data_IF_613365699922
#
_entry.id   IF_613365699922
#
_cell.length_a   1.000
_cell.length_b   1.000
_cell.length_c   1.000
_cell.angle_alpha   90.00
_cell.angle_beta   90.00
_cell.angle_gamma   90.00
#
_symmetry.space_group_name_H-M   'P 1'
#
loop_
_entity.id
_entity.type
_entity.pdbx_description
1 polymer ?
#
# COMPACT_ATOMS: atom_id res chain seq x y z
N UNK A 1 -39.94 -11.70 15.80
CA UNK A 1 -41.15 -13.14 16.50
C UNK A 1 -41.37 -12.96 17.28
N UNK A 2 -42.54 -13.68 17.84
CA UNK A 2 -43.37 -13.66 19.28
C UNK A 2 -43.09 -15.13 19.20
N UNK A 3 -43.47 -15.90 20.57
CA UNK A 3 -43.87 -17.04 21.01
C UNK A 3 -45.04 -17.47 20.60
N UNK A 4 -45.39 -18.90 20.08
CA UNK A 4 -46.44 -19.47 20.15
C UNK A 4 -47.59 -19.01 21.38
N UNK A 5 -47.05 -19.19 22.21
CA UNK A 5 -47.72 -18.70 23.49
C UNK A 5 -48.68 -17.66 24.09
N UNK A 6 -48.07 -16.45 22.81
CA UNK A 6 -49.06 -14.95 22.67
C UNK A 6 -50.40 -15.25 21.42
N UNK A 7 -50.35 -16.36 20.59
CA UNK A 7 -51.74 -16.11 20.24
C UNK A 7 -52.29 -17.66 20.65
N UNK A 8 -51.67 -18.06 21.46
CA UNK A 8 -52.52 -19.65 22.21
C UNK A 8 -52.15 -19.84 23.67
N UNK A 9 -53.38 -20.15 24.49
CA UNK A 9 -53.28 -20.34 25.75
C UNK A 9 -52.20 -22.18 26.32
N UNK A 10 -52.83 -23.00 24.87
CA UNK A 10 -52.20 -24.09 24.40
C UNK A 10 -50.93 -24.36 24.64
N UNK A 11 -50.38 -23.73 25.02
CA UNK A 11 -48.73 -23.67 25.47
C UNK A 11 -47.92 -24.76 27.04
N UNK A 12 -46.86 -24.89 26.67
CA UNK A 12 -45.84 -25.21 27.92
C UNK A 12 -45.97 -23.61 28.59
N UNK A 13 -45.30 -24.13 29.72
CA UNK A 13 -44.79 -22.96 30.75
C UNK A 13 -44.02 -21.79 29.96
N UNK A 14 -43.29 -22.17 29.11
CA UNK A 14 -42.24 -21.61 29.11
C UNK A 14 -42.76 -21.01 27.44
N UNK A 15 -44.19 -20.96 27.52
CA UNK A 15 -44.94 -20.21 25.98
C UNK A 15 -44.81 -20.88 24.30
N UNK A 16 -43.71 -22.37 24.23
CA UNK A 16 -43.44 -23.11 23.62
C UNK A 16 -44.65 -23.99 23.14
N UNK A 17 -44.49 -25.29 22.01
CA UNK A 17 -45.26 -25.84 21.26
C UNK A 17 -45.56 -27.09 22.67
N UNK A 18 -46.47 -27.27 22.62
CA UNK A 18 -46.78 -28.59 23.72
C UNK A 18 -47.54 -29.53 22.89
N UNK A 19 -47.41 -31.42 23.18
CA UNK A 19 -47.84 -32.21 22.70
C UNK A 19 -49.51 -31.97 23.50
N UNK A 20 -50.38 -32.66 22.46
CA UNK A 20 -51.71 -33.51 23.37
C UNK A 20 -51.20 -34.89 24.09
N UNK A 21 -52.04 -34.93 24.87
CA UNK A 21 -51.76 -36.06 25.64
C UNK A 21 -53.67 -36.44 25.98
N UNK A 22 -53.94 -37.58 25.33
CA UNK A 22 -55.51 -38.25 25.69
C UNK A 22 -55.16 -38.74 26.90
N UNK A 23 -55.14 -39.29 27.65
CA UNK A 23 -54.88 -40.09 28.46
C UNK A 23 -54.86 -39.11 30.11
N UNK A 24 -54.43 -37.84 29.50
CA UNK A 24 -54.70 -36.90 30.39
C UNK A 24 -55.42 -35.75 29.92
N UNK A 25 -55.92 -36.00 29.19
CA UNK A 25 -56.73 -34.77 28.50
C UNK A 25 -55.90 -33.46 28.52
N UNK A 26 -55.06 -33.32 28.02
CA UNK A 26 -54.30 -32.66 27.48
C UNK A 26 -54.19 -32.39 26.12
N UNK A 27 -54.87 -30.84 25.45
CA UNK A 27 -55.30 -30.14 24.82
C UNK A 27 -53.46 -30.04 23.67
N UNK A 28 -53.25 -30.60 22.52
CA UNK A 28 -52.22 -29.90 21.83
C UNK A 28 -52.47 -28.81 21.13
N UNK A 29 -51.27 -27.67 21.25
CA UNK A 29 -51.31 -26.64 20.46
C UNK A 29 -51.66 -27.00 19.16
N UNK A 30 -53.13 -25.88 18.97
CA UNK A 30 -53.11 -25.66 17.89
C UNK A 30 -52.65 -25.16 16.14
N UNK A 31 -52.09 -25.36 14.95
CA UNK A 31 -51.60 -25.17 13.76
C UNK A 31 -52.57 -23.74 13.67
N UNK A 32 -51.88 -22.58 14.05
CA UNK A 32 -52.19 -21.19 13.90
C UNK A 32 -51.79 -20.44 12.93
N UNK A 33 -53.13 -20.44 11.55
CA UNK A 33 -52.33 -19.89 10.26
C UNK A 33 -51.28 -18.30 10.49
N UNK A 34 -52.17 -17.59 11.79
CA UNK A 34 -51.57 -16.34 12.06
C UNK A 34 -49.93 -16.32 12.59
N UNK A 35 -49.77 -17.40 12.94
CA UNK A 35 -47.77 -18.07 13.44
C UNK A 35 -47.48 -18.32 12.06
N UNK A 36 -47.98 -19.22 11.18
CA UNK A 36 -47.13 -19.51 10.10
C UNK A 36 -46.33 -18.57 9.34
N UNK A 37 -47.80 -17.80 9.39
CA UNK A 37 -48.12 -16.63 8.13
C UNK A 37 -46.75 -15.27 8.48
N UNK A 38 -46.69 -15.57 10.16
CA UNK A 38 -45.78 -14.57 10.78
C UNK A 38 -44.25 -15.17 10.29
N UNK A 39 -44.12 -16.19 10.55
CA UNK A 39 -42.67 -17.30 9.87
C UNK A 39 -42.61 -17.15 8.35
N UNK A 40 -43.26 -17.00 7.60
CA UNK A 40 -42.97 -16.88 6.49
C UNK A 40 -42.68 -15.60 5.81
N UNK A 41 -43.64 -14.34 6.72
CA UNK A 41 -43.10 -13.51 5.80
C UNK A 41 -41.71 -13.01 6.40
N UNK A 42 -41.22 -13.33 7.87
CA UNK A 42 -40.02 -13.23 8.65
C UNK A 42 -39.32 -13.94 7.58
N UNK A 43 -38.81 -15.11 6.98
CA UNK A 43 -38.14 -15.58 5.63
C UNK A 43 -38.20 -15.16 4.46
N UNK A 44 -39.19 -14.68 4.08
CA UNK A 44 -39.43 -13.46 2.57
C UNK A 44 -38.55 -12.23 3.06
N UNK A 45 -38.44 -11.62 3.75
CA UNK A 45 -37.80 -10.31 3.78
C UNK A 45 -36.70 -10.24 4.07
N UNK A 46 -35.74 -11.75 4.38
CA UNK A 46 -34.52 -12.14 4.50
C UNK A 46 -33.85 -12.28 3.22
N UNK A 47 -35.14 -12.83 2.28
CA UNK A 47 -34.67 -13.42 1.07
C UNK A 47 -34.30 -12.46 0.35
N UNK A 48 -35.69 -11.21 0.01
CA UNK A 48 -35.66 -10.56 -0.71
C UNK A 48 -35.13 -8.89 -0.06
N UNK A 49 -34.17 -9.65 1.30
CA UNK A 49 -33.57 -7.93 1.65
C UNK A 49 -32.30 -8.13 1.34
N UNK A 50 -31.78 -9.32 1.08
CA UNK A 50 -30.43 -10.22 -0.08
C UNK A 50 -30.52 -9.67 -1.39
N UNK A 51 -31.31 -8.92 -1.72
CA UNK A 51 -31.66 -9.05 -3.39
C UNK A 51 -31.91 -9.75 -4.46
N UNK A 52 -32.39 -11.07 -3.42
CA UNK A 52 -32.90 -12.31 -4.06
C UNK A 52 -33.91 -12.02 -4.55
N UNK A 53 -34.60 -12.92 -5.76
CA UNK A 53 -36.33 -12.56 -6.45
C UNK A 53 -36.73 -14.23 -5.78
N UNK A 54 -38.30 -14.38 -4.75
CA UNK A 54 -38.51 -15.28 -4.51
C UNK A 54 -38.87 -16.26 -5.82
N UNK A 55 -38.27 -17.66 -5.42
CA UNK A 55 -38.64 -19.19 -6.68
C UNK A 55 -38.58 -20.08 -5.95
N UNK A 56 -40.28 -20.56 -6.34
CA UNK A 56 -40.76 -21.43 -5.65
C UNK A 56 -40.13 -22.85 -5.87
N UNK A 57 -39.22 -22.92 -7.15
CA UNK A 57 -38.08 -23.93 -7.23
C UNK A 57 -37.27 -23.84 -6.94
N UNK A 58 -37.25 -22.89 -5.81
CA UNK A 58 -35.85 -23.11 -4.96
C UNK A 58 -35.87 -22.91 -3.11
N UNK A 59 -35.60 -24.28 -3.27
CA UNK A 59 -35.54 -24.40 -1.63
C UNK A 59 -34.35 -23.80 -0.31
N UNK A 60 -33.26 -23.66 -1.31
CA UNK A 60 -32.15 -22.68 -0.75
C UNK A 60 -32.15 -21.48 -0.16
N UNK A 61 -33.16 -20.22 -0.45
CA UNK A 61 -33.09 -18.99 -0.84
C UNK A 61 -32.64 -18.52 0.22
N UNK A 62 -33.04 -19.18 1.56
CA UNK A 62 -32.99 -18.36 3.00
C UNK A 62 -31.47 -18.79 2.98
N UNK A 63 -31.03 -19.91 2.86
CA UNK A 63 -29.02 -19.60 2.86
C UNK A 63 -28.12 -19.01 1.86
N UNK A 64 -28.86 -18.94 0.39
CA UNK A 64 -28.16 -18.14 -0.22
C UNK A 64 -28.36 -16.20 0.13
N UNK A 65 -29.64 -16.19 0.84
CA UNK A 65 -30.06 -14.88 1.40
C UNK A 65 -28.71 -14.82 2.98
N UNK A 66 -28.65 -15.90 3.68
CA UNK A 66 -27.87 -15.84 4.58
C UNK A 66 -26.68 -15.47 4.45
N UNK A 67 -25.95 -16.10 3.90
CA UNK A 67 -24.59 -16.40 2.63
C UNK A 67 -24.54 -14.65 2.16
N UNK A 68 -25.37 -14.16 1.58
CA UNK A 68 -25.19 -12.76 1.15
C UNK A 68 -25.42 -11.97 2.10
N UNK A 69 -26.43 -11.99 3.47
CA UNK A 69 -26.08 -10.84 4.05
C UNK A 69 -24.87 -10.89 5.10
N UNK A 70 -24.23 -11.66 5.56
CA UNK A 70 -23.02 -12.25 6.09
C UNK A 70 -22.02 -11.61 5.56
N UNK A 71 -21.93 -11.33 4.32
CA UNK A 71 -20.82 -10.88 3.03
C UNK A 71 -20.91 -9.73 2.90
N UNK A 72 -22.08 -8.64 3.12
CA UNK A 72 -22.08 -7.15 2.56
C UNK A 72 -20.86 -6.34 2.98
N UNK A 73 -19.65 -6.75 3.35
CA UNK A 73 -18.51 -5.72 3.30
C UNK A 73 -17.06 -7.10 3.62
N UNK A 74 -17.38 -8.38 3.46
CA UNK A 74 -16.36 -8.68 3.51
C UNK A 74 -15.05 -9.05 2.39
N UNK A 75 -14.01 -8.22 2.64
CA UNK A 75 -12.85 -8.49 2.11
C UNK A 75 -12.61 -10.16 1.72
N UNK A 76 -12.86 -10.83 0.73
CA UNK A 76 -12.37 -12.09 1.04
C UNK A 76 -10.83 -12.28 1.34
N UNK A 77 -11.27 -13.25 2.50
CA UNK A 77 -9.73 -13.49 2.97
C UNK A 77 -9.04 -14.88 2.63
N UNK A 78 -8.12 -14.49 2.04
CA UNK A 78 -7.51 -15.62 1.10
C UNK A 78 -6.04 -16.53 2.13
N UNK A 79 -5.81 -17.34 2.27
CA UNK A 79 -4.33 -17.87 2.51
C UNK A 79 -3.33 -17.29 1.03
N UNK A 80 -3.65 -17.68 -0.17
CA UNK A 80 -2.73 -16.85 -1.20
C UNK A 80 -3.77 -16.32 -2.07
N UNK A 81 -2.69 -15.86 -3.10
CA UNK A 81 -3.24 -14.62 -3.76
C UNK A 81 -3.45 -15.79 -5.20
N UNK A 82 -4.97 -15.56 -5.91
CA UNK A 82 -5.45 -16.00 -6.44
C UNK A 82 -4.85 -16.01 -8.25
N UNK A 83 -4.41 -16.61 -8.79
CA UNK A 83 -4.03 -16.48 -10.52
C UNK A 83 -5.32 -15.83 -11.14
N UNK A 84 -6.54 -16.30 -10.78
CA UNK A 84 -7.75 -15.44 -11.24
C UNK A 84 -9.01 -14.44 -10.42
N UNK A 85 -9.44 -13.72 -11.59
CA UNK A 85 -10.07 -12.96 -10.65
C UNK A 85 -11.31 -13.94 -10.16
N UNK A 86 -11.70 -13.62 -8.79
CA UNK A 86 -12.95 -14.39 -8.43
C UNK A 86 -14.36 -12.93 -8.52
N UNK A 87 -15.48 -14.01 -8.61
CA UNK A 87 -16.77 -13.39 -8.97
C UNK A 87 -16.99 -12.10 -8.25
N UNK A 88 -17.17 -11.12 -8.58
CA UNK A 88 -17.15 -9.98 -7.89
C UNK A 88 -16.55 -9.35 -6.67
N UNK A 89 -15.41 -10.50 -6.93
CA UNK A 89 -14.35 -9.13 -5.57
C UNK A 89 -13.19 -8.90 -6.48
N UNK A 90 -13.11 -7.55 -6.42
CA UNK A 90 -11.96 -6.48 -6.74
C UNK A 90 -10.58 -6.40 -6.33
N UNK A 91 -11.11 -6.08 -4.83
CA UNK A 91 -10.45 -6.15 -3.67
C UNK A 91 -10.74 -7.22 -2.82
N UNK A 92 -9.28 -8.33 -2.34
CA UNK A 92 -8.97 -9.02 -1.15
C UNK A 92 -8.02 -9.08 -0.55
N UNK A 93 -8.46 -9.38 0.83
CA UNK A 93 -7.13 -9.66 1.80
C UNK A 93 -6.29 -11.02 1.57
N UNK A 94 -5.23 -11.07 1.54
CA UNK A 94 -4.24 -12.26 1.47
C UNK A 94 -3.62 -12.27 2.65
N UNK A 95 -3.51 -13.54 3.58
CA UNK A 95 -2.90 -13.69 4.48
C UNK A 95 -0.77 -13.28 4.73
N UNK A 96 -0.71 -12.58 5.53
CA UNK A 96 0.89 -11.79 4.95
C UNK A 96 0.88 -10.60 4.21
N UNK A 97 0.64 -10.83 3.26
CA UNK A 97 0.14 -10.17 1.62
C UNK A 97 -0.43 -8.99 1.98
N UNK A 98 -1.72 -8.96 2.55
CA UNK A 98 -2.34 -7.60 3.15
C UNK A 98 -3.66 -7.45 1.99
N UNK A 99 -3.98 -6.13 2.02
CA UNK A 99 -4.76 -5.72 0.77
C UNK A 99 -4.59 -5.97 -1.01
N UNK A 100 -5.24 -6.88 -1.68
CA UNK A 100 -4.67 -6.67 -3.11
C UNK A 100 -6.12 -6.59 -3.73
N UNK A 101 -5.71 -5.92 -5.29
CA UNK A 101 -6.53 -5.44 -5.80
C UNK A 101 -6.26 -5.86 -7.60
N UNK A 102 -7.76 -6.15 -7.92
CA UNK A 102 -7.50 -7.12 -9.41
C UNK A 102 -7.04 -5.50 -10.36
N UNK A 103 -6.02 -5.62 -10.74
CA UNK A 103 -5.59 -4.86 -12.18
C UNK A 103 -4.91 -5.87 -13.17
N UNK A 104 -5.92 -4.93 -14.48
CA UNK A 104 -5.77 -5.45 -15.66
C UNK A 104 -4.76 -4.49 -16.34
N UNK A 105 -3.64 -4.42 -16.77
CA UNK A 105 -2.94 -3.40 -17.46
C UNK A 105 -2.49 -4.32 -19.00
N UNK A 106 -1.26 -3.61 -19.42
CA UNK A 106 -0.81 -4.15 -20.96
C UNK A 106 0.12 -4.59 -20.05
N UNK A 107 0.77 -4.63 -18.91
CA UNK A 107 2.29 -5.31 -18.27
C UNK A 107 1.88 -6.04 -17.36
N UNK A 108 0.23 -6.18 -16.85
CA UNK A 108 -0.19 -6.96 -15.74
C UNK A 108 -1.32 -6.89 -15.95
N UNK A 109 -1.77 -8.57 -15.74
CA UNK A 109 -3.23 -8.99 -15.13
C UNK A 109 -3.47 -9.79 -13.93
N UNK A 110 -3.52 -9.58 -13.01
CA UNK A 110 -3.77 -10.28 -11.66
C UNK A 110 -3.78 -9.26 -10.57
N UNK A 111 -4.07 -10.25 -9.14
CA UNK A 111 -4.53 -9.18 -8.16
C UNK A 111 -2.75 -8.42 -7.92
N UNK A 112 -2.63 -7.39 -7.46
CA UNK A 112 -1.52 -6.84 -6.92
C UNK A 112 -1.71 -6.11 -5.77
N UNK A 113 -0.96 -5.38 -4.57
CA UNK A 113 -0.98 -4.49 -3.56
C UNK A 113 -1.36 -3.32 -4.42
N UNK A 114 -2.16 -2.45 -3.71
CA UNK A 114 -2.01 -1.42 -4.62
C UNK A 114 -0.94 -0.60 -3.62
N UNK A 115 0.12 -1.02 -3.15
CA UNK A 115 1.47 -0.29 -2.85
C UNK A 115 2.05 -0.82 -3.55
N UNK A 116 2.74 -1.62 -4.79
CA UNK A 116 2.93 -2.18 -5.28
C UNK A 116 4.35 -1.44 -5.79
N UNK A 117 5.62 -2.20 -5.35
CA UNK A 117 6.76 -1.12 -6.05
C UNK A 117 7.11 0.77 -5.11
N UNK A 118 6.30 0.52 -3.92
CA UNK A 118 6.76 1.85 -3.15
C UNK A 118 7.92 1.39 -2.10
N UNK A 119 8.86 2.13 -1.73
CA UNK A 119 9.83 1.88 -0.73
C UNK A 119 9.19 2.17 -0.06
N UNK A 120 9.34 0.76 0.58
CA UNK A 120 8.76 0.81 2.34
C UNK A 120 10.20 1.00 3.45
N UNK A 121 10.47 1.27 4.63
CA UNK A 121 11.43 0.94 5.34
C UNK A 121 11.24 -0.22 6.31
N UNK A 122 12.18 -1.09 5.99
CA UNK A 122 12.38 -2.72 6.45
C UNK A 122 12.63 -2.36 8.35
N UNK A 123 11.77 -3.32 8.88
CA UNK A 123 11.79 -3.06 10.63
C UNK A 123 12.64 -4.08 11.23
N UNK A 124 12.46 -5.14 9.85
CA UNK A 124 13.30 -6.66 10.42
C UNK A 124 14.20 -7.23 9.60
N UNK A 125 15.16 -8.24 10.34
CA UNK A 125 16.40 -8.54 9.73
C UNK A 125 16.18 -9.25 8.43
N UNK A 126 15.11 -9.96 7.90
CA UNK A 126 14.79 -10.69 6.73
C UNK A 126 13.42 -10.06 6.22
N UNK A 127 13.14 -9.53 4.78
CA UNK A 127 11.95 -9.34 4.25
C UNK A 127 10.89 -9.72 4.55
N UNK A 128 10.12 -9.44 5.15
CA UNK A 128 8.27 -10.48 5.45
C UNK A 128 7.98 -10.57 4.23
N UNK A 129 6.79 -11.50 3.81
CA UNK A 129 6.60 -12.44 2.41
C UNK A 129 6.55 -11.37 1.63
N UNK A 130 5.55 -10.13 2.02
CA UNK A 130 5.08 -8.98 0.80
C UNK A 130 6.26 -8.01 0.88
N UNK A 131 7.55 -8.07 0.99
CA UNK A 131 8.28 -7.42 1.06
C UNK A 131 10.10 -8.00 -0.05
N UNK A 132 10.45 -7.31 -0.66
CA UNK A 132 11.38 -7.95 -1.32
C UNK A 132 13.00 -7.00 -0.97
N UNK A 133 14.13 -7.52 -1.13
CA UNK A 133 15.07 -6.18 -0.78
C UNK A 133 15.67 -5.67 -1.99
N UNK A 134 15.94 -4.11 -1.78
CA UNK A 134 15.91 -3.42 -2.82
C UNK A 134 17.68 -3.02 -2.78
N UNK A 135 17.96 -4.18 -2.41
CA UNK A 135 19.42 -3.87 -3.02
C UNK A 135 20.78 -4.52 -3.85
N UNK A 136 19.60 -4.31 -5.46
CA UNK A 136 20.14 -4.78 -6.62
C UNK A 136 20.02 -6.44 -6.57
N UNK A 137 19.11 -6.96 -6.15
CA UNK A 137 19.13 -8.64 -6.25
C UNK A 137 18.14 -9.22 -7.66
N UNK A 138 18.61 -9.86 -8.33
CA UNK A 138 17.71 -10.80 -9.11
C UNK A 138 15.83 -11.12 -8.57
N UNK A 139 14.69 -10.98 -9.31
CA UNK A 139 14.09 -11.48 -9.30
C UNK A 139 13.18 -11.72 -9.97
N UNK A 140 12.29 -12.83 -9.67
CA UNK A 140 11.69 -13.83 -10.60
C UNK A 140 10.46 -12.87 -11.39
N UNK A 141 10.69 -12.76 -12.87
CA UNK A 141 9.48 -12.21 -13.21
C UNK A 141 7.64 -12.94 -13.37
N UNK A 142 7.76 -14.41 -12.92
CA UNK A 142 6.66 -15.30 -12.79
C UNK A 142 6.60 -14.93 -11.11
N UNK A 143 6.64 -14.99 -10.30
CA UNK A 143 7.05 -14.82 -8.76
C UNK A 143 6.09 -13.83 -8.37
N UNK A 144 6.96 -11.85 -9.26
CA UNK A 144 7.02 -11.29 -8.81
C UNK A 144 6.27 -10.05 -10.41
N UNK A 145 4.98 -10.99 -10.76
CA UNK A 145 4.76 -10.29 -12.37
C UNK A 145 4.63 -9.32 -11.89
N UNK A 146 3.26 -8.80 -10.86
CA UNK A 146 3.20 -7.64 -10.29
C UNK A 146 3.83 -6.32 -10.26
N UNK A 147 5.00 -6.67 -9.53
CA UNK A 147 6.31 -5.77 -9.61
C UNK A 147 6.54 -5.33 -10.63
N UNK A 148 6.91 -6.87 -11.53
CA UNK A 148 7.31 -6.46 -13.05
C UNK A 148 6.45 -5.31 -14.08
N UNK A 149 4.99 -5.59 -13.85
CA UNK A 149 4.40 -5.22 -14.32
C UNK A 149 4.39 -3.46 -14.13
N UNK A 150 4.44 -3.20 -12.31
CA UNK A 150 4.17 -1.56 -12.19
C UNK A 150 5.90 -1.10 -12.68
N UNK A 151 7.18 -2.18 -13.02
CA UNK A 151 8.18 -1.34 -13.34
C UNK A 151 8.20 -1.13 -14.46
N UNK A 152 7.41 -1.75 -15.39
CA UNK A 152 7.14 -1.42 -17.22
C UNK A 152 6.06 -0.74 -17.32
N UNK A 153 4.96 -0.20 -16.57
CA UNK A 153 3.98 0.80 -16.36
C UNK A 153 4.39 2.17 -16.06
N UNK A 154 5.44 2.29 -14.98
CA UNK A 154 6.14 3.22 -14.84
C UNK A 154 7.53 3.76 -15.65
N UNK A 155 7.78 3.14 -16.74
CA UNK A 155 8.54 3.21 -16.95
C UNK A 155 10.02 3.06 -16.45
N UNK A 156 10.01 2.50 -15.82
CA UNK A 156 11.58 2.74 -14.70
C UNK A 156 12.45 1.30 -15.27
N UNK A 157 11.82 0.51 -16.15
CA UNK A 157 12.96 -0.37 -16.81
C UNK A 157 13.89 0.25 -17.49
N UNK A 158 15.49 -0.14 -17.34
CA UNK A 158 16.40 0.25 -18.16
C UNK A 158 17.42 -0.71 -18.55
N UNK A 159 18.50 -0.63 -19.16
CA UNK A 159 19.55 -1.40 -19.94
C UNK A 159 20.35 -1.46 -18.48
N UNK A 160 21.28 -2.87 -18.72
CA UNK A 160 22.27 -2.97 -17.41
C UNK A 160 23.41 -2.00 -16.76
N UNK A 161 23.65 -1.77 -17.96
CA UNK A 161 24.59 -0.32 -18.05
C UNK A 161 24.19 0.63 -17.48
N UNK A 162 23.25 1.02 -17.96
CA UNK A 162 22.58 3.10 -17.40
C UNK A 162 22.59 2.47 -16.22
N UNK A 163 21.69 0.73 -15.39
CA UNK A 163 22.00 1.12 -13.93
C UNK A 163 22.89 0.56 -13.25
N UNK A 164 24.16 -0.30 -13.71
CA UNK A 164 25.27 -0.02 -13.18
C UNK A 164 26.06 1.82 -12.91
N UNK A 165 25.23 2.35 -14.13
CA UNK A 165 25.79 4.01 -13.86
C UNK A 165 25.08 4.52 -12.91
N UNK A 166 24.08 4.02 -12.35
CA UNK A 166 22.80 4.68 -11.56
C UNK A 166 22.08 3.83 -10.41
N UNK A 167 23.33 3.44 -9.64
CA UNK A 167 22.95 2.74 -8.53
C UNK A 167 22.87 3.82 -7.64
N UNK A 168 21.53 3.39 -6.57
CA UNK A 168 21.04 4.16 -5.85
C UNK A 168 19.84 4.81 -6.49
N UNK A 169 19.43 5.10 -7.85
CA UNK A 169 18.33 4.99 -8.96
C UNK A 169 17.22 3.72 -8.40
N UNK A 170 15.69 4.47 -8.34
CA UNK A 170 15.14 3.09 -8.24
C UNK A 170 14.35 2.62 -9.65
N UNK A 171 15.21 2.24 -10.55
CA UNK A 171 15.18 1.44 -11.62
C UNK A 171 15.59 0.07 -11.39
N UNK A 172 15.01 -0.40 -12.72
CA UNK A 172 15.16 -2.30 -12.66
C UNK A 172 15.76 -2.64 -14.12
N UNK A 173 16.32 -3.48 -14.16
CA UNK A 173 16.84 -4.27 -15.57
C UNK A 173 16.26 -5.62 -15.93
N UNK A 174 15.40 -5.64 -17.18
CA UNK A 174 15.03 -7.01 -17.70
C UNK A 174 16.67 -7.53 -17.90
N UNK A 175 16.97 -8.46 -17.38
CA UNK A 175 17.71 -9.15 -17.38
C UNK A 175 17.94 -10.75 -18.29
N UNK A 176 16.78 -11.00 -18.43
CA UNK A 176 16.53 -12.56 -19.11
C UNK A 176 15.02 -12.67 -19.14
N UNK A 177 14.33 -13.93 -19.99
CA UNK A 177 13.09 -14.28 -20.41
C UNK A 177 12.51 -14.53 -18.92
N UNK A 178 13.54 -15.10 -17.58
CA UNK A 178 12.29 -15.39 -16.09
C UNK A 178 13.04 -14.31 -15.32
N UNK A 179 13.72 -13.27 -15.13
CA UNK A 179 14.43 -12.91 -14.02
C UNK A 179 14.63 -11.35 -14.36
N UNK A 180 13.86 -10.37 -13.77
CA UNK A 180 14.51 -8.92 -13.68
C UNK A 180 14.93 -8.71 -12.37
N UNK A 181 16.54 -7.26 -12.11
CA UNK A 181 16.71 -6.72 -11.27
C UNK A 181 16.16 -5.66 -10.68
N UNK A 182 15.96 -5.67 -9.22
CA UNK A 182 15.40 -4.66 -8.54
C UNK A 182 16.62 -3.46 -8.52
N UNK A 183 15.97 -2.56 -7.76
CA UNK A 183 16.59 -1.21 -7.34
C UNK A 183 18.00 -1.78 -6.03
N UNK A 184 18.95 -1.12 -6.37
CA UNK A 184 19.70 -0.99 -4.95
C UNK A 184 19.69 0.51 -4.53
N UNK A 185 18.67 0.66 -3.59
CA UNK A 185 18.48 1.74 -2.52
C UNK A 185 19.67 2.01 -1.31
N UNK A 186 20.62 1.25 -1.10
CA UNK A 186 21.51 1.46 -0.19
C UNK A 186 22.06 2.80 -0.15
N UNK A 187 22.35 3.35 1.05
CA UNK A 187 23.43 4.63 1.04
C UNK A 187 22.24 5.94 0.94
N UNK A 188 21.01 5.19 0.24
CA UNK A 188 20.49 6.79 -0.30
C UNK A 188 19.30 7.52 0.60
N UNK A 189 19.28 8.77 0.50
CA UNK A 189 18.18 9.33 1.25
C UNK A 189 16.94 9.16 -0.03
N UNK A 190 15.63 9.65 0.90
CA UNK A 190 14.60 9.58 -0.29
C UNK A 190 14.76 10.93 0.00
N UNK A 191 13.78 11.41 -1.19
CA UNK A 191 13.54 12.88 -1.19
C UNK A 191 12.33 13.31 -2.18
N UNK A 192 11.58 14.32 -1.84
CA UNK A 192 10.58 14.72 -2.80
C UNK A 192 11.01 15.37 -4.05
N UNK A 193 10.44 14.34 -5.51
CA UNK A 193 10.67 14.80 -6.73
C UNK A 193 10.03 16.26 -6.72
N UNK A 194 10.93 17.18 -7.93
CA UNK A 194 10.61 18.69 -7.92
C UNK A 194 11.90 19.42 -8.69
N UNK A 195 12.19 20.18 -8.90
CA UNK A 195 12.77 21.31 -9.74
C UNK A 195 14.27 21.21 -9.12
N UNK A 196 15.36 20.00 -9.92
CA UNK A 196 16.62 20.63 -9.26
C UNK A 196 17.35 21.49 -9.10
N UNK A 197 17.58 22.21 -7.84
CA UNK A 197 18.60 23.55 -7.81
C UNK A 197 19.16 23.94 -8.54
N UNK A 198 20.39 23.53 -8.87
CA UNK A 198 21.71 23.56 -9.83
C UNK A 198 21.67 23.75 -11.26
N UNK A 199 20.58 22.61 -11.79
CA UNK A 199 20.28 22.91 -13.39
C UNK A 199 19.08 22.90 -13.32
N UNK A 200 18.65 23.54 -12.79
CA UNK A 200 16.52 24.01 -13.02
C UNK A 200 15.79 22.74 -13.81
N UNK A 201 16.38 21.78 -13.73
CA UNK A 201 15.71 20.45 -14.50
C UNK A 201 14.82 19.60 -13.72
N UNK A 202 13.56 19.59 -14.12
CA UNK A 202 12.99 18.67 -13.37
C UNK A 202 13.17 17.24 -13.01
N UNK A 203 13.25 16.84 -11.60
CA UNK A 203 13.64 15.58 -11.34
C UNK A 203 12.06 14.52 -11.52
N UNK A 204 12.53 13.68 -12.37
CA UNK A 204 11.89 12.14 -12.44
C UNK A 204 11.87 11.56 -11.64
N UNK A 205 10.74 10.83 -11.42
CA UNK A 205 10.48 9.30 -10.33
C UNK A 205 11.73 8.66 -10.67
N UNK A 206 12.25 7.96 -8.99
CA UNK A 206 13.57 7.40 -9.04
C UNK A 206 14.88 7.62 -9.59
N UNK A 207 14.83 9.21 -10.04
CA UNK A 207 16.46 9.66 -10.29
C UNK A 207 17.18 9.77 -8.95
N UNK A 208 18.50 8.89 -9.09
CA UNK A 208 19.61 9.53 -8.10
C UNK A 208 19.31 10.85 -8.58
N UNK A 209 20.39 11.64 -6.89
CA UNK A 209 20.88 12.47 -7.19
C UNK A 209 22.38 13.07 -6.35
N UNK A 210 23.74 13.32 -6.80
CA UNK A 210 24.78 13.57 -5.62
C UNK A 210 24.90 13.83 -5.19
N UNK A 211 25.23 13.85 -3.71
CA UNK A 211 25.21 14.85 -2.65
C UNK A 211 26.04 16.21 -3.25
N UNK A 212 25.98 17.33 -2.41
CA UNK A 212 26.61 18.77 -2.60
C UNK A 212 26.78 19.65 -1.26
N UNK A 213 27.35 20.15 -1.43
CA UNK A 213 27.44 21.84 -0.47
C UNK A 213 26.69 22.90 -0.99
N UNK A 214 26.02 23.78 -0.69
CA UNK A 214 25.77 25.29 -1.04
C UNK A 214 27.01 25.75 -0.74
N UNK A 215 26.67 26.60 -1.75
CA UNK A 215 28.09 27.62 -2.22
C UNK A 215 28.41 28.47 -0.97
N UNK A 216 29.09 28.53 -0.76
CA UNK A 216 29.62 30.05 0.56
C UNK A 216 31.57 29.97 0.13
N UNK A 217 32.07 31.25 0.70
CA UNK A 217 32.92 31.68 0.67
C UNK A 217 33.64 31.47 2.59
N UNK A 218 34.63 31.30 2.58
CA UNK A 218 35.39 31.60 4.32
C UNK A 218 36.61 32.80 4.08
N UNK A 219 36.00 33.80 5.33
CA UNK A 219 37.02 35.23 4.91
C UNK A 219 38.41 34.93 6.03
N UNK A 220 39.46 34.78 5.44
CA UNK A 220 41.11 34.62 6.13
C UNK A 220 41.67 36.03 6.16
N UNK A 221 41.94 35.89 7.52
CA UNK A 221 42.78 37.52 8.00
C UNK A 221 43.88 37.25 7.46
N UNK A 222 44.17 38.81 6.49
CA UNK A 222 45.44 39.14 5.82
C UNK A 222 46.51 39.69 7.02
N UNK A 223 47.37 39.16 7.20
CA UNK A 223 48.60 39.68 7.96
C UNK A 223 49.67 41.07 7.44
N UNK A 224 49.47 42.38 8.09
CA UNK A 224 49.97 43.65 7.77
C UNK A 224 51.36 43.21 8.08
N UNK A 225 52.29 43.11 7.02
CA UNK A 225 53.65 43.01 7.33
C UNK A 225 54.20 44.57 6.59
N UNK A 226 54.90 45.38 7.82
CA UNK A 226 55.71 46.80 7.65
C UNK A 226 56.97 46.54 7.98
N UNK A 227 57.68 46.79 6.69
CA UNK A 227 59.33 46.70 6.48
C UNK A 227 59.40 48.49 6.33
N UNK A 228 60.25 48.82 7.27
CA UNK A 228 60.75 49.96 7.19
C UNK A 228 62.31 50.33 6.54
N UNK A 229 62.17 51.37 5.57
CA UNK A 229 63.80 51.52 4.55
C UNK A 229 64.61 52.29 5.44
N UNK A 230 65.76 52.12 5.82
CA UNK A 230 66.57 53.03 6.42
C UNK A 230 66.42 53.98 7.92
N UNK A 231 66.38 53.10 9.23
CA UNK A 231 66.37 53.90 10.65
C UNK A 231 64.95 54.25 11.01
N UNK A 232 64.04 54.27 10.19
CA UNK A 232 63.38 55.05 10.52
C UNK A 232 62.25 53.99 11.22
N UNK A 233 61.44 54.24 12.40
CA UNK A 233 60.35 53.98 13.16
C UNK A 233 58.90 53.29 12.44
N UNK A 234 58.53 52.09 12.63
CA UNK A 234 57.15 52.19 11.98
C UNK A 234 56.16 52.64 13.11
N UNK A 235 54.83 53.95 12.74
CA UNK A 235 54.75 54.55 13.42
C UNK A 235 52.78 53.93 13.84
N UNK A 236 52.83 53.14 13.02
CA UNK A 236 51.48 52.37 12.80
C UNK A 236 51.28 51.25 11.72
N UNK A 237 50.20 50.18 11.94
CA UNK A 237 49.89 49.32 11.00
C UNK A 237 48.56 49.20 10.82
N UNK A 238 47.91 49.36 10.25
CA UNK A 238 46.47 49.49 9.70
C UNK A 238 46.10 47.70 10.23
N UNK A 239 44.34 47.95 10.86
CA UNK A 239 43.51 46.72 10.88
C UNK A 239 43.77 45.68 9.85
N UNK A 240 44.41 44.37 9.89
CA UNK A 240 44.63 43.58 8.96
C UNK A 240 43.30 43.43 7.97
N UNK A 241 43.52 43.39 6.64
CA UNK A 241 42.34 43.50 5.92
C UNK A 241 41.62 41.57 5.91
N UNK A 242 40.56 41.68 5.95
CA UNK A 242 39.70 40.63 5.44
C UNK A 242 39.35 40.31 4.12
N UNK A 243 39.79 39.53 3.78
CA UNK A 243 39.65 38.86 2.35
C UNK A 243 39.19 37.93 2.19
N UNK A 244 37.72 37.90 1.35
CA UNK A 244 37.05 36.40 1.39
C UNK A 244 37.70 35.64 0.31
N UNK A 245 37.55 34.32 0.34
CA UNK A 245 37.57 33.00 -0.53
C UNK A 245 36.85 33.57 -1.91
N UNK A 246 36.70 32.80 -2.75
CA UNK A 246 35.99 32.80 -3.44
C UNK A 246 34.61 31.64 -3.07
N UNK A 247 33.70 32.13 -4.02
CA UNK A 247 32.53 30.88 -3.65
C UNK A 247 32.48 29.67 -4.02
N UNK A 248 32.68 28.64 -3.52
CA UNK A 248 32.68 27.36 -3.84
C UNK A 248 32.08 26.11 -3.31
N UNK A 249 30.68 25.80 -4.18
CA UNK A 249 29.76 24.27 -3.59
C UNK A 249 28.62 24.50 -4.93
N UNK A 250 27.32 24.19 -4.87
CA UNK A 250 26.71 24.54 -5.79
C UNK A 250 24.83 25.15 -5.36
N UNK A 251 23.93 25.10 -5.87
CA UNK A 251 22.96 25.68 -5.13
C UNK A 251 22.43 25.05 -4.07
N UNK A 252 22.51 23.97 -3.45
CA UNK A 252 22.18 23.88 -2.53
C UNK A 252 23.07 22.56 -1.73
N UNK A 253 22.86 22.15 -0.08
CA UNK A 253 23.41 21.32 0.63
C UNK A 253 22.90 20.25 0.72
N UNK A 254 23.07 18.97 0.20
CA UNK A 254 22.23 17.96 -0.01
C UNK A 254 23.37 16.24 0.34
N UNK A 255 22.35 15.56 0.47
CA UNK A 255 23.15 14.32 0.74
C UNK A 255 22.69 13.67 -0.45
N UNK A 256 23.20 12.58 -0.66
CA UNK A 256 22.89 11.20 -2.04
C UNK A 256 21.63 11.00 -1.66
N UNK A 257 20.57 10.99 -2.86
CA UNK A 257 19.72 10.78 -2.64
C UNK A 257 18.55 10.51 -4.05
N UNK A 258 17.17 9.67 -3.87
CA UNK A 258 16.54 9.33 -5.13
C UNK A 258 15.26 10.02 -5.02
N UNK A 259 14.57 10.22 -6.08
CA UNK A 259 13.45 11.12 -6.10
C UNK A 259 12.01 10.14 -5.84
N UNK A 260 11.02 10.54 -5.18
CA UNK A 260 9.91 10.17 -5.27
C UNK A 260 8.66 10.93 -5.05
N UNK A 261 7.57 10.87 -6.05
CA UNK A 261 6.56 12.12 -6.09
C UNK A 261 6.03 12.41 -4.21
N UNK A 262 5.82 13.65 -4.27
CA UNK A 262 5.07 13.93 -2.61
C UNK A 262 3.82 13.41 -3.18
N UNK A 263 2.93 12.24 -2.26
CA UNK A 263 1.48 11.80 -1.98
C UNK A 263 1.21 11.97 -0.22
N UNK A 264 -0.15 12.07 -0.32
CA UNK A 264 -0.66 11.84 1.00
C UNK A 264 -1.44 10.69 0.55
N UNK A 265 -1.72 9.54 1.41
CA UNK A 265 -2.45 8.55 1.23
C UNK A 265 -3.71 9.10 1.85
N UNK A 266 -5.39 8.52 1.18
CA UNK A 266 -6.13 9.15 1.72
C UNK A 266 -7.24 7.75 1.62
#
# INVERSE_FOLDING_TARGET
>A
MEKIGAFTDRVTSAGEWRNGDPASNVRATPMLAAYFNMLQRELVAVIEGAGLELDIGNDGQLFQAIASLASGNYLPRLATIPAQRLAGADEIYVAGWGEMVWTETEFFIGYRSPLCGRPVDGHTANPLVRELDAVGGLASKEVYAGLWGYAREQGLVVTQAEWETSIGAHLFVDVNATQFRLPDLRNMFRRYTGTDADTANARALGSRQFQSLQAHSHGHGGGSTASGTSGGAVRSIGPGTYSPTAEEGTAETRPENVAFPPRLHV
#
